data_IF_708506206757
#
_entry.id   IF_708506206757
#
_cell.length_a   1.000
_cell.length_b   1.000
_cell.length_c   1.000
_cell.angle_alpha   90.00
_cell.angle_beta   90.00
_cell.angle_gamma   90.00
#
_symmetry.space_group_name_H-M   'P 1'
#
loop_
_entity.id
_entity.type
_entity.pdbx_description
1 polymer ?
#
# COMPACT_ATOMS: atom_id res chain seq x y z
N UNK A 1 -6.00 -6.70 2.51
CA UNK A 1 -7.45 -7.48 1.88
C UNK A 1 -6.40 -7.67 0.70
N UNK A 2 -6.20 -9.23 0.91
CA UNK A 2 -5.58 -10.37 -0.30
C UNK A 2 -6.98 -10.28 -1.36
N UNK A 3 -6.83 -10.10 -2.29
CA UNK A 3 -7.19 -10.14 -3.27
C UNK A 3 -7.26 -11.62 -3.40
N UNK A 4 -7.79 -12.23 -2.85
CA UNK A 4 -7.47 -14.18 -2.93
C UNK A 4 -7.90 -13.93 -4.13
N UNK A 5 -7.73 -14.96 -5.10
CA UNK A 5 -7.81 -15.73 -6.10
C UNK A 5 -8.68 -16.64 -5.99
N UNK A 6 -9.82 -17.03 -5.86
CA UNK A 6 -10.51 -18.31 -5.92
C UNK A 6 -9.87 -19.64 -6.27
N UNK A 7 -9.68 -20.59 -5.14
CA UNK A 7 -9.38 -21.49 -4.94
C UNK A 7 -9.61 -22.41 -6.40
N UNK A 8 -8.47 -22.40 -7.58
CA UNK A 8 -8.59 -23.83 -8.29
C UNK A 8 -7.12 -23.89 -8.88
N UNK A 9 -6.97 -25.84 -8.21
CA UNK A 9 -5.91 -26.49 -8.67
C UNK A 9 -4.57 -25.92 -8.12
N UNK A 10 -3.99 -26.62 -7.36
CA UNK A 10 -2.70 -27.56 -6.85
C UNK A 10 -1.66 -26.86 -7.48
N UNK A 11 -0.97 -25.93 -6.50
CA UNK A 11 0.38 -25.04 -6.43
C UNK A 11 -0.13 -24.38 -4.88
N UNK A 12 0.32 -25.21 -3.53
CA UNK A 12 0.42 -24.98 -2.18
C UNK A 12 1.64 -23.25 -2.39
N UNK A 13 1.48 -22.37 -2.43
CA UNK A 13 1.94 -21.41 -2.29
C UNK A 13 1.29 -19.99 -2.33
N UNK A 14 0.88 -18.74 -1.87
CA UNK A 14 0.36 -17.33 -1.85
C UNK A 14 0.71 -17.03 -2.84
N UNK A 15 0.63 -16.95 -4.12
CA UNK A 15 1.14 -16.19 -4.68
C UNK A 15 0.67 -15.03 -5.12
N UNK A 16 0.97 -13.55 -4.52
CA UNK A 16 0.78 -12.42 -4.39
C UNK A 16 0.81 -11.53 -6.12
N UNK A 17 0.20 -10.68 -6.34
CA UNK A 17 -0.06 -10.37 -7.69
C UNK A 17 1.62 -10.07 -8.03
N UNK A 18 1.92 -9.06 -7.30
CA UNK A 18 3.85 -8.97 -7.57
C UNK A 18 4.43 -9.80 -8.02
N UNK A 19 4.63 -11.23 -7.01
CA UNK A 19 4.95 -12.53 -7.36
C UNK A 19 4.54 -13.12 -8.74
N UNK A 20 3.54 -12.97 -9.02
CA UNK A 20 3.26 -13.00 -10.63
C UNK A 20 3.49 -12.78 -11.56
N UNK A 21 3.67 -11.07 -11.30
CA UNK A 21 4.06 -10.12 -11.63
C UNK A 21 5.60 -10.22 -12.25
N UNK A 22 6.36 -10.80 -11.02
CA UNK A 22 7.68 -10.83 -11.12
C UNK A 22 8.01 -12.48 -12.24
N UNK A 23 7.43 -12.92 -11.69
CA UNK A 23 7.24 -14.36 -12.43
C UNK A 23 6.80 -14.31 -13.97
N UNK A 24 6.33 -13.79 -14.29
CA UNK A 24 5.93 -13.06 -15.24
C UNK A 24 7.25 -13.02 -16.08
N UNK A 25 7.80 -12.13 -15.92
CA UNK A 25 8.99 -10.95 -16.10
C UNK A 25 10.18 -11.44 -16.25
N UNK A 26 10.56 -12.89 -15.38
CA UNK A 26 11.47 -13.63 -15.39
C UNK A 26 11.00 -14.93 -16.60
N UNK A 27 10.27 -15.07 -17.03
CA UNK A 27 9.60 -16.14 -17.89
C UNK A 27 9.89 -15.25 -19.01
N UNK A 28 9.83 -14.02 -19.16
CA UNK A 28 9.69 -13.15 -20.45
C UNK A 28 11.19 -12.87 -21.10
N UNK A 29 12.22 -12.71 -20.08
CA UNK A 29 13.66 -12.78 -19.90
C UNK A 29 14.57 -14.21 -19.78
N UNK A 30 13.65 -14.85 -19.73
CA UNK A 30 14.86 -16.20 -19.62
C UNK A 30 14.22 -16.80 -20.98
N UNK A 31 13.37 -16.88 -21.57
CA UNK A 31 12.60 -17.47 -22.89
C UNK A 31 13.47 -16.37 -24.01
N UNK A 32 14.35 -15.69 -23.59
CA UNK A 32 15.41 -14.85 -24.47
C UNK A 32 17.33 -15.51 -23.74
N UNK A 33 17.41 -16.44 -23.35
CA UNK A 33 18.90 -16.99 -22.89
C UNK A 33 18.93 -18.22 -23.13
N UNK A 34 17.38 -19.54 -23.31
CA UNK A 34 18.17 -20.64 -23.47
C UNK A 34 17.38 -21.15 -24.94
N UNK A 35 17.97 -21.60 -25.53
CA UNK A 35 17.76 -22.81 -26.62
C UNK A 35 18.16 -24.05 -25.35
N UNK A 36 16.53 -24.44 -24.46
CA UNK A 36 17.21 -25.64 -24.17
C UNK A 36 15.77 -26.05 -23.57
N UNK A 37 14.87 -27.17 -24.51
CA UNK A 37 14.35 -28.65 -23.64
C UNK A 37 13.25 -28.55 -22.95
N UNK A 38 12.32 -27.26 -22.78
CA UNK A 38 10.74 -27.45 -22.66
C UNK A 38 9.65 -26.43 -22.75
N UNK A 39 10.42 -25.56 -23.89
CA UNK A 39 8.98 -24.81 -24.48
C UNK A 39 7.72 -24.64 -23.91
N UNK A 40 6.77 -26.12 -24.40
CA UNK A 40 5.86 -26.38 -23.68
C UNK A 40 5.42 -26.22 -22.19
N UNK A 41 6.27 -26.12 -21.23
CA UNK A 41 6.07 -26.24 -19.77
C UNK A 41 5.76 -25.10 -19.34
N UNK A 42 7.12 -24.33 -20.45
CA UNK A 42 7.09 -22.38 -19.98
C UNK A 42 5.72 -21.34 -20.75
N UNK A 43 5.85 -21.82 -21.61
CA UNK A 43 3.93 -21.41 -22.52
C UNK A 43 2.49 -21.71 -21.62
N UNK A 44 2.77 -22.90 -21.21
CA UNK A 44 1.86 -23.59 -19.91
C UNK A 44 1.41 -22.41 -18.88
N UNK A 45 2.85 -22.60 -18.00
CA UNK A 45 3.09 -21.96 -17.16
C UNK A 45 2.62 -20.43 -17.01
N UNK A 46 3.64 -19.41 -18.49
CA UNK A 46 3.10 -18.43 -18.81
C UNK A 46 1.16 -18.09 -18.76
N UNK A 47 0.66 -18.43 -19.98
CA UNK A 47 -0.44 -18.83 -20.09
C UNK A 47 -1.23 -18.69 -18.60
N UNK A 48 -0.71 -19.57 -17.60
CA UNK A 48 -1.72 -19.62 -16.16
C UNK A 48 -1.46 -18.43 -15.82
N UNK A 49 -0.17 -18.13 -15.42
CA UNK A 49 0.10 -17.01 -14.87
C UNK A 49 -1.06 -15.26 -15.22
N UNK A 50 -0.84 -15.24 -16.47
CA UNK A 50 -1.59 -14.47 -17.24
C UNK A 50 -2.94 -14.09 -16.90
N UNK A 51 -3.57 -15.40 -17.04
CA UNK A 51 -4.95 -15.53 -16.70
C UNK A 51 -5.38 -15.10 -15.74
N UNK A 52 -4.31 -15.65 -14.57
CA UNK A 52 -4.67 -15.18 -12.96
C UNK A 52 -4.59 -13.79 -13.15
N UNK A 53 -3.92 -12.88 -13.80
CA UNK A 53 -3.80 -11.29 -13.79
C UNK A 53 -5.39 -10.52 -14.44
N UNK A 54 -5.35 -11.40 -15.61
CA UNK A 54 -6.80 -11.08 -16.52
C UNK A 54 -8.16 -10.81 -16.21
N UNK A 55 -7.92 -11.91 -15.23
CA UNK A 55 -9.36 -12.26 -14.47
C UNK A 55 -9.61 -11.55 -13.28
N UNK A 56 -8.63 -10.55 -12.87
CA UNK A 56 -9.03 -9.25 -12.09
C UNK A 56 -9.41 -8.49 -12.33
N UNK A 57 -10.36 -8.28 -11.77
CA UNK A 57 -11.60 -7.02 -12.87
C UNK A 57 -10.72 -5.56 -11.88
N UNK A 58 -10.35 -5.27 -11.22
CA UNK A 58 -9.36 -4.54 -10.55
C UNK A 58 -8.04 -3.85 -11.21
N UNK A 59 -7.07 -4.85 -12.14
CA UNK A 59 -6.31 -4.98 -12.76
C UNK A 59 -6.57 -4.23 -14.09
N UNK A 60 -7.53 -4.47 -14.61
CA UNK A 60 -8.28 -4.43 -16.03
C UNK A 60 -7.41 -3.11 -16.72
N UNK A 61 -7.44 -2.10 -16.07
CA UNK A 61 -6.96 -0.74 -16.11
C UNK A 61 -5.32 -0.58 -16.32
N UNK A 62 -4.84 -1.48 -15.39
CA UNK A 62 -3.42 -0.95 -15.35
C UNK A 62 -2.75 -2.15 -16.33
N UNK A 63 -3.18 -3.18 -16.49
CA UNK A 63 -2.43 -4.18 -17.10
C UNK A 63 -1.83 -3.90 -18.07
N UNK A 64 -0.19 -4.60 -18.25
CA UNK A 64 0.53 -4.25 -19.97
C UNK A 64 -0.05 -4.82 -20.81
N UNK A 65 0.65 -4.08 -21.70
CA UNK A 65 -0.18 -4.00 -22.94
C UNK A 65 0.76 -5.63 -23.30
N UNK A 66 1.35 -5.81 -23.54
CA UNK A 66 1.92 -7.15 -23.85
C UNK A 66 1.04 -8.39 -23.36
N UNK A 67 0.69 -8.45 -22.20
CA UNK A 67 -0.09 -9.40 -21.93
C UNK A 67 -1.60 -9.27 -22.63
N UNK A 68 -2.07 -8.18 -22.94
CA UNK A 68 -3.52 -8.35 -23.30
C UNK A 68 -3.41 -8.99 -24.79
N UNK A 69 -2.18 -8.42 -25.43
CA UNK A 69 -2.12 -8.72 -26.72
C UNK A 69 -1.48 -9.45 -27.31
N UNK A 70 -1.13 -10.92 -26.47
CA UNK A 70 -0.54 -11.94 -26.88
C UNK A 70 -0.68 -13.16 -25.44
N UNK A 71 -1.05 -13.86 -25.86
CA UNK A 71 -1.25 -15.24 -25.15
C UNK A 71 -0.33 -16.25 -25.13
N UNK A 72 0.71 -16.05 -25.85
CA UNK A 72 1.76 -17.19 -25.96
C UNK A 72 3.07 -16.36 -25.50
N UNK A 73 3.94 -17.47 -25.31
CA UNK A 73 5.27 -17.02 -25.39
C UNK A 73 5.89 -16.97 -27.04
N UNK A 74 5.42 -17.74 -27.99
CA UNK A 74 5.38 -17.51 -29.07
C UNK A 74 4.82 -16.21 -30.12
N UNK A 75 3.53 -15.85 -29.83
CA UNK A 75 3.16 -14.56 -29.77
C UNK A 75 4.41 -13.35 -29.92
N UNK A 76 4.74 -13.18 -27.95
CA UNK A 76 5.62 -12.43 -27.80
C UNK A 76 7.07 -12.59 -28.47
N UNK A 77 7.62 -13.95 -28.34
CA UNK A 77 8.34 -14.13 -29.51
C UNK A 77 8.42 -12.98 -30.91
N UNK A 78 7.55 -13.67 -31.63
CA UNK A 78 7.05 -12.79 -33.22
C UNK A 78 7.12 -11.32 -32.94
N UNK A 79 5.95 -10.50 -31.46
CA UNK A 79 5.99 -9.28 -31.54
C UNK A 79 7.35 -8.71 -31.46
N UNK A 80 8.34 -9.13 -30.65
CA UNK A 80 9.71 -8.47 -30.61
C UNK A 80 10.93 -8.53 -31.81
N UNK A 81 10.78 -10.12 -32.61
CA UNK A 81 11.32 -9.91 -33.79
C UNK A 81 10.79 -8.92 -34.79
N UNK A 82 9.40 -8.67 -34.81
CA UNK A 82 8.89 -7.75 -35.52
C UNK A 82 9.30 -6.04 -35.14
N UNK A 83 9.60 -6.34 -33.66
CA UNK A 83 9.80 -4.78 -33.29
C UNK A 83 11.37 -4.23 -33.38
N UNK A 84 12.04 -4.95 -33.15
CA UNK A 84 13.48 -4.72 -32.73
C UNK A 84 14.17 -6.04 -33.85
N UNK A 85 15.45 -5.45 -34.71
CA UNK A 85 16.45 -6.57 -35.96
C UNK A 85 16.78 -7.55 -35.06
N UNK A 86 17.15 -6.82 -33.57
CA UNK A 86 17.55 -7.90 -32.72
C UNK A 86 17.31 -8.12 -31.65
N UNK A 87 16.71 -9.09 -31.45
CA UNK A 87 15.35 -10.00 -30.40
C UNK A 87 16.38 -10.10 -29.32
N UNK A 88 17.83 -10.07 -29.18
CA UNK A 88 18.34 -10.25 -27.53
C UNK A 88 19.29 -8.54 -27.31
N UNK A 89 18.51 -7.96 -27.10
CA UNK A 89 18.90 -6.23 -26.59
C UNK A 89 18.46 -5.82 -25.24
N UNK A 90 19.05 -5.30 -24.97
CA UNK A 90 18.69 -3.99 -23.87
C UNK A 90 17.61 -3.38 -23.84
N UNK A 91 17.14 -2.97 -25.28
CA UNK A 91 16.10 -2.61 -25.69
C UNK A 91 14.86 -3.32 -25.26
N UNK A 92 14.48 -4.76 -25.42
CA UNK A 92 13.79 -5.17 -24.77
C UNK A 92 13.31 -5.64 -23.59
N UNK A 93 14.37 -5.62 -22.62
CA UNK A 93 13.98 -5.70 -21.34
C UNK A 93 13.67 -4.30 -20.44
N UNK A 94 14.03 -3.01 -21.28
CA UNK A 94 13.56 -1.64 -21.10
C UNK A 94 12.15 -1.78 -21.04
N UNK A 95 11.56 -2.04 -22.78
CA UNK A 95 10.14 -2.51 -22.76
C UNK A 95 9.11 -3.18 -22.23
N UNK A 96 9.79 -4.51 -21.46
CA UNK A 96 9.12 -4.74 -20.43
C UNK A 96 8.94 -4.45 -19.23
N UNK A 97 9.96 -3.78 -19.28
CA UNK A 97 10.04 -2.96 -17.63
C UNK A 97 9.05 -1.44 -17.63
N UNK A 98 8.86 -1.12 -18.78
CA UNK A 98 8.10 0.01 -19.21
C UNK A 98 6.66 -0.52 -18.74
N UNK A 99 6.47 -1.60 -20.08
CA UNK A 99 5.07 -2.00 -19.80
C UNK A 99 4.24 -2.24 -18.27
N UNK A 100 5.26 -3.10 -17.42
CA UNK A 100 5.06 -3.48 -16.11
C UNK A 100 4.85 -2.51 -15.21
N UNK A 101 5.72 -1.27 -15.40
CA UNK A 101 6.01 -0.16 -14.43
C UNK A 101 4.64 0.45 -14.06
N UNK A 102 3.27 0.28 -15.06
CA UNK A 102 1.88 0.52 -14.83
C UNK A 102 1.12 -0.09 -13.31
N UNK A 103 1.36 -1.31 -13.84
CA UNK A 103 0.77 -2.54 -12.69
C UNK A 103 1.77 -2.47 -11.34
N UNK A 104 3.05 -2.36 -11.68
CA UNK A 104 4.02 -2.14 -10.41
C UNK A 104 3.48 -0.67 -9.79
N UNK A 105 3.07 0.45 -10.28
CA UNK A 105 3.11 1.31 -9.45
C UNK A 105 1.44 1.34 -8.95
N UNK A 106 0.68 0.62 -9.44
CA UNK A 106 -0.19 0.70 -8.95
C UNK A 106 -0.48 -0.33 -7.73
N UNK A 107 0.52 -1.46 -7.83
CA UNK A 107 0.70 -2.35 -6.73
C UNK A 107 1.33 -1.84 -5.76
N UNK A 108 2.18 -0.67 -5.74
CA UNK A 108 3.02 -0.01 -4.85
C UNK A 108 2.37 0.63 -4.13
N UNK A 109 1.63 1.74 -4.96
CA UNK A 109 0.50 2.37 -4.47
C UNK A 109 -0.61 1.99 -3.62
N UNK A 110 -1.19 0.67 -3.73
CA UNK A 110 -1.91 0.09 -3.10
C UNK A 110 -1.75 -0.88 -1.69
N UNK A 111 -0.29 -0.93 -1.84
CA UNK A 111 0.55 -1.79 -0.66
C UNK A 111 1.15 -0.57 -0.09
N UNK A 112 0.22 0.00 0.49
CA UNK A 112 0.25 0.83 2.27
C UNK A 112 0.27 -0.30 3.49
N UNK A 113 0.54 -0.21 4.39
CA UNK A 113 0.67 -1.25 5.41
C UNK A 113 0.87 -2.40 5.56
N UNK A 114 1.85 -2.97 6.24
CA UNK A 114 2.61 -4.29 5.33
C UNK A 114 1.45 -5.57 5.85
N UNK A 115 1.10 -6.85 5.22
CA UNK A 115 0.39 -7.34 5.56
C UNK A 115 -0.40 -7.84 7.03
N UNK A 116 1.48 -8.34 7.50
CA UNK A 116 1.48 -9.00 8.78
C UNK A 116 1.10 -8.07 9.85
N UNK A 117 1.05 -6.86 9.67
CA UNK A 117 1.10 -5.61 10.50
C UNK A 117 -0.29 -5.32 10.55
N UNK A 118 -1.48 -5.53 9.46
CA UNK A 118 -2.77 -5.08 9.28
C UNK A 118 -3.33 -6.29 10.16
N UNK A 119 -2.39 -7.39 10.49
CA UNK A 119 -3.34 -8.69 11.44
C UNK A 119 -3.20 -8.37 13.14
N UNK A 120 -1.97 -7.32 13.21
CA UNK A 120 -1.99 -6.35 14.41
C UNK A 120 -3.01 -5.76 14.92
N UNK A 121 -3.39 -4.95 13.60
CA UNK A 121 -4.24 -3.52 13.85
C UNK A 121 -5.53 -4.51 14.17
N UNK A 122 -5.89 -5.28 13.31
CA UNK A 122 -6.69 -6.11 12.76
C UNK A 122 -7.19 -6.54 14.37
N UNK A 123 -6.30 -7.73 15.51
CA UNK A 123 -6.38 -7.74 16.81
C UNK A 123 -6.62 -6.53 17.85
N UNK A 124 -5.97 -5.65 17.42
CA UNK A 124 -6.14 -4.43 18.70
C UNK A 124 -7.37 -4.10 18.42
N UNK A 125 -7.59 -3.94 16.89
CA UNK A 125 -9.60 -3.02 16.58
C UNK A 125 -10.67 -4.51 16.73
N UNK A 126 -10.05 -5.55 16.80
CA UNK A 126 -11.03 -6.61 17.99
C UNK A 126 -10.99 -6.19 19.55
N UNK A 127 -10.33 -6.05 19.89
CA UNK A 127 -9.82 -5.74 21.42
C UNK A 127 -11.13 -4.47 22.15
N UNK A 128 -10.82 -3.10 21.30
CA UNK A 128 -11.69 -2.06 20.68
C UNK A 128 -13.09 -2.18 20.20
N UNK A 129 -13.91 -3.22 19.31
CA UNK A 129 -15.29 -2.68 18.84
C UNK A 129 -15.22 -1.88 18.00
N UNK A 130 -14.40 -1.45 17.11
CA UNK A 130 -14.48 0.16 16.30
C UNK A 130 -13.60 -0.05 14.95
N UNK A 131 -14.56 0.38 13.99
CA UNK A 131 -14.25 0.83 12.19
C UNK A 131 -12.92 -0.03 12.00
N UNK A 132 -12.15 -0.86 11.52
CA UNK A 132 -10.79 -1.02 11.16
C UNK A 132 -9.64 0.04 10.42
N UNK A 133 -8.84 -0.02 11.54
CA UNK A 133 -7.55 1.09 11.05
C UNK A 133 -7.27 1.06 9.62
N UNK A 134 -7.64 -0.66 9.22
CA UNK A 134 -7.08 -0.92 7.53
C UNK A 134 -8.35 -0.24 6.46
N UNK A 135 -9.61 -0.13 7.32
CA UNK A 135 -10.72 0.21 6.72
C UNK A 135 -10.66 1.62 6.26
N UNK A 136 -10.00 2.42 7.43
CA UNK A 136 -10.15 3.87 7.18
C UNK A 136 -8.92 4.37 5.89
N UNK A 137 -7.86 3.53 6.49
CA UNK A 137 -6.87 2.82 5.48
C UNK A 137 -6.82 2.92 3.87
N UNK A 138 -7.68 1.95 3.79
CA UNK A 138 -8.75 1.72 2.35
C UNK A 138 -9.20 2.63 1.77
N UNK A 139 -10.33 3.26 2.67
CA UNK A 139 -11.05 3.89 1.99
C UNK A 139 -10.45 5.39 1.88
N UNK A 140 -9.22 6.00 2.17
CA UNK A 140 -8.59 6.64 1.75
C UNK A 140 -7.81 7.22 0.76
N UNK A 141 -7.09 5.88 0.10
CA UNK A 141 -6.97 5.22 -0.73
C UNK A 141 -7.72 5.79 -2.29
N UNK A 142 -8.64 4.70 -2.01
CA UNK A 142 -9.93 4.70 -3.15
C UNK A 142 -11.05 6.36 -2.74
N UNK A 143 -9.98 7.33 -2.19
CA UNK A 143 -10.82 8.43 -2.28
C UNK A 143 -9.78 9.42 -3.24
N UNK A 144 -8.31 8.86 -3.20
CA UNK A 144 -7.52 9.26 -3.95
C UNK A 144 -8.05 9.13 -5.46
N UNK A 145 -8.03 7.92 -5.93
CA UNK A 145 -8.38 7.17 -6.75
C UNK A 145 -9.50 7.74 -7.44
N UNK A 146 -10.53 8.68 -6.35
CA UNK A 146 -11.80 9.17 -7.02
C UNK A 146 -11.20 10.43 -7.21
N UNK A 147 -10.59 10.99 -6.90
CA UNK A 147 -9.70 12.62 -6.70
C UNK A 147 -10.65 12.74 -5.84
N UNK A 148 -11.18 12.82 -4.37
CA UNK A 148 -11.27 13.38 -3.38
C UNK A 148 -10.65 13.66 -2.61
N UNK A 149 -9.74 14.70 -2.64
CA UNK A 149 -8.34 14.48 -1.93
C UNK A 149 -8.95 15.03 -0.06
N UNK A 150 -9.52 15.54 -0.09
CA UNK A 150 -10.56 16.18 1.04
C UNK A 150 -10.65 15.34 1.96
N UNK A 151 -11.46 14.38 1.19
CA UNK A 151 -12.13 13.21 2.06
C UNK A 151 -10.94 11.86 2.26
N UNK A 152 -9.67 12.35 1.40
CA UNK A 152 -8.38 11.20 1.77
C UNK A 152 -7.69 11.90 2.81
N UNK A 153 -7.41 13.31 3.29
CA UNK A 153 -7.27 13.86 4.23
C UNK A 153 -7.76 13.52 5.63
N UNK A 154 -9.15 13.75 5.44
CA UNK A 154 -10.23 13.77 6.82
C UNK A 154 -9.87 12.34 7.26
N UNK A 155 -10.14 11.39 6.37
CA UNK A 155 -10.03 9.81 6.81
C UNK A 155 -8.56 9.17 7.30
N UNK A 156 -7.92 10.08 6.48
CA UNK A 156 -6.36 9.86 7.02
C UNK A 156 -6.14 10.53 8.35
N UNK A 157 -6.63 11.74 9.09
CA UNK A 157 -6.74 12.13 10.12
C UNK A 157 -8.01 11.57 11.76
N UNK A 158 -9.27 10.77 11.09
CA UNK A 158 -9.81 10.15 11.27
C UNK A 158 -9.22 8.79 11.78
N UNK A 159 -8.45 8.11 10.90
CA UNK A 159 -7.36 7.10 11.51
C UNK A 159 -6.93 6.89 12.96
N UNK A 160 -5.65 8.15 12.74
CA UNK A 160 -4.92 8.62 13.95
C UNK A 160 -5.68 8.68 15.28
N UNK A 161 -6.64 9.98 14.94
CA UNK A 161 -7.52 9.95 16.11
C UNK A 161 -8.06 8.97 16.63
N UNK A 162 -8.81 7.79 16.00
CA UNK A 162 -9.31 6.78 16.51
C UNK A 162 -8.74 6.27 17.44
N UNK A 163 -7.20 5.84 16.74
CA UNK A 163 -6.11 5.20 17.59
C UNK A 163 -5.71 5.98 18.61
N UNK A 164 -5.37 7.04 18.24
CA UNK A 164 -4.88 7.69 20.05
C UNK A 164 -6.05 7.57 20.85
N UNK A 165 -7.53 7.75 20.72
CA UNK A 165 -8.81 7.43 21.45
C UNK A 165 -8.63 6.68 21.85
N UNK A 166 -8.54 5.36 21.65
CA UNK A 166 -8.62 3.98 22.05
C UNK A 166 -7.27 3.65 23.11
N UNK A 167 -6.01 4.32 22.32
CA UNK A 167 -5.06 3.73 23.67
C UNK A 167 -4.84 4.67 24.79
N UNK A 168 -5.75 5.62 24.41
CA UNK A 168 -6.28 6.65 26.01
C UNK A 168 -7.09 5.80 26.60
N UNK A 169 -8.21 5.79 25.95
CA UNK A 169 -9.34 4.90 26.68
C UNK A 169 -8.65 3.29 27.18
N UNK A 170 -7.87 2.84 26.72
CA UNK A 170 -7.23 1.57 27.03
C UNK A 170 -6.67 2.07 28.35
N UNK A 171 -5.88 3.01 28.64
CA UNK A 171 -5.40 3.43 29.57
C UNK A 171 -6.01 3.90 31.20
N UNK A 172 -7.44 4.03 30.09
CA UNK A 172 -8.47 4.41 31.63
C UNK A 172 -8.37 6.00 31.89
N UNK A 173 -7.93 6.41 30.57
CA UNK A 173 -8.25 7.92 30.10
C UNK A 173 -9.30 8.57 29.48
N UNK A 174 -9.78 9.35 30.31
CA UNK A 174 -11.23 10.23 29.39
C UNK A 174 -11.07 10.67 27.94
N UNK A 175 -11.75 10.52 26.93
CA UNK A 175 -11.38 11.32 25.64
C UNK A 175 -12.50 11.93 25.65
N UNK A 176 -13.60 12.19 25.94
CA UNK A 176 -15.00 12.68 25.57
C UNK A 176 -14.89 14.43 24.94
N UNK A 177 -13.48 14.55 25.52
CA UNK A 177 -12.95 16.09 25.36
C UNK A 177 -13.43 16.75 23.85
N UNK A 178 -13.74 17.88 22.96
CA UNK A 178 -13.02 17.83 21.57
C UNK A 178 -12.03 18.40 21.37
N UNK A 179 -10.86 17.55 21.79
CA UNK A 179 -9.48 17.78 21.73
C UNK A 179 -9.27 17.82 19.87
N UNK A 180 -7.74 18.68 19.73
CA UNK A 180 -7.18 18.84 18.63
C UNK A 180 -6.36 17.66 18.20
N UNK A 181 -6.16 16.60 17.50
CA UNK A 181 -5.13 15.91 16.79
C UNK A 181 -4.07 16.23 17.78
N UNK A 182 -3.58 17.19 17.16
CA UNK A 182 -2.21 17.74 18.63
C UNK A 182 -2.39 17.11 19.61
N UNK A 183 -2.56 17.64 20.31
CA UNK A 183 -3.41 17.59 21.80
C UNK A 183 -3.58 16.11 22.28
N UNK A 184 -4.49 15.56 21.04
CA UNK A 184 -4.68 14.26 21.89
C UNK A 184 -3.29 13.33 21.80
N UNK A 185 -2.73 13.33 20.35
CA UNK A 185 -1.22 12.86 20.04
C UNK A 185 -0.42 13.08 21.43
N UNK A 186 -0.18 14.55 21.58
CA UNK A 186 0.98 14.77 22.80
C UNK A 186 0.40 13.80 24.16
N UNK A 187 -0.88 13.79 24.16
CA UNK A 187 -1.41 13.00 25.78
C UNK A 187 -1.35 11.36 25.38
N UNK A 188 -1.11 10.78 24.42
CA UNK A 188 -1.04 9.30 24.08
C UNK A 188 0.63 9.49 24.37
N UNK A 189 1.62 10.12 23.53
CA UNK A 189 3.08 10.14 23.35
C UNK A 189 3.02 9.97 25.24
N UNK A 190 2.85 11.31 25.86
CA UNK A 190 2.89 11.27 27.83
C UNK A 190 2.40 9.72 28.31
N UNK A 191 1.17 9.39 27.66
CA UNK A 191 1.37 8.19 28.73
C UNK A 191 1.54 7.16 28.62
N UNK A 192 2.16 6.78 27.54
CA UNK A 192 3.25 5.81 26.87
C UNK A 192 4.57 5.78 27.51
N UNK A 193 4.77 7.25 27.45
CA UNK A 193 6.30 7.50 28.40
C UNK A 193 5.60 6.85 29.77
N UNK A 194 5.06 6.81 30.28
CA UNK A 194 5.14 6.46 31.98
C UNK A 194 5.04 5.04 32.02
N UNK A 195 5.20 4.19 31.11
CA UNK A 195 5.44 2.42 31.36
C UNK A 195 6.56 1.86 31.97
N UNK A 196 6.62 0.87 32.67
CA UNK A 196 7.31 -0.04 33.64
C UNK A 196 9.00 -0.30 32.42
N UNK A 197 8.57 0.27 31.58
CA UNK A 197 10.49 -0.21 30.85
C UNK A 197 11.20 0.91 31.10
N UNK A 198 10.85 1.85 32.09
CA UNK A 198 11.41 3.33 32.34
C UNK A 198 12.88 3.49 32.54
N UNK A 199 13.92 3.25 31.27
CA UNK A 199 15.38 3.61 31.02
C UNK A 199 14.36 4.37 29.98
N UNK A 200 14.28 5.34 29.70
CA UNK A 200 13.78 6.13 27.99
C UNK A 200 14.94 5.82 27.64
N UNK A 201 15.23 5.08 26.51
CA UNK A 201 15.93 4.92 25.46
C UNK A 201 15.90 6.50 24.63
N UNK A 202 17.22 7.34 24.69
CA UNK A 202 16.99 8.14 23.35
C UNK A 202 16.17 7.97 22.07
N UNK A 203 16.47 6.79 21.79
CA UNK A 203 15.51 6.83 20.37
C UNK A 203 14.88 6.63 20.64
N UNK A 204 13.62 6.13 21.71
CA UNK A 204 12.20 5.68 21.58
C UNK A 204 11.99 7.18 21.76
N UNK A 205 12.33 8.24 22.38
CA UNK A 205 11.96 9.54 22.46
C UNK A 205 11.83 10.64 21.08
N UNK A 206 13.02 10.40 20.39
CA UNK A 206 12.85 10.33 19.39
C UNK A 206 11.84 10.12 18.16
N UNK A 207 11.61 8.51 18.16
CA UNK A 207 10.20 8.18 17.37
C UNK A 207 9.85 8.96 18.15
N UNK A 208 9.20 8.85 19.31
CA UNK A 208 7.65 9.80 19.88
C UNK A 208 7.89 10.98 19.21
N UNK A 209 8.55 11.09 19.17
CA UNK A 209 8.98 13.34 18.56
C UNK A 209 8.81 13.27 17.45
N UNK A 210 9.25 12.24 16.80
CA UNK A 210 8.89 12.29 14.92
C UNK A 210 7.43 11.80 14.48
N UNK A 211 6.36 11.18 15.91
CA UNK A 211 4.85 10.96 15.32
C UNK A 211 4.30 12.06 16.06
N UNK A 212 4.84 13.00 16.68
CA UNK A 212 4.15 14.46 17.02
C UNK A 212 4.30 15.36 15.61
N UNK A 213 5.54 15.31 14.79
CA UNK A 213 5.62 16.01 13.95
C UNK A 213 4.96 15.58 13.04
N UNK A 214 4.59 14.64 12.71
CA UNK A 214 3.91 13.90 11.96
C UNK A 214 1.98 13.90 11.78
N UNK A 215 1.96 14.08 13.34
CA UNK A 215 0.17 14.26 13.24
C UNK A 215 0.41 15.97 12.90
N UNK A 216 1.14 16.77 13.71
CA UNK A 216 0.89 18.10 13.22
C UNK A 216 1.27 18.88 11.67
N UNK A 217 2.08 17.69 10.46
CA UNK A 217 1.72 17.29 9.74
C UNK A 217 0.58 17.59 8.74
N UNK A 218 -0.09 15.96 9.08
CA UNK A 218 -1.19 16.24 8.80
C UNK A 218 -2.33 17.26 9.31
N UNK A 219 -2.52 17.68 10.46
CA UNK A 219 -3.41 19.04 10.18
C UNK A 219 -3.54 20.20 9.49
N UNK A 220 -1.63 20.07 9.23
CA UNK A 220 -1.70 21.52 8.17
C UNK A 220 -1.60 20.79 6.99
N UNK A 221 -1.95 19.68 6.22
CA UNK A 221 -2.26 19.10 5.32
C UNK A 221 -3.40 18.94 5.15
N UNK A 222 -4.62 18.56 5.89
CA UNK A 222 -5.67 18.74 6.37
C UNK A 222 -6.62 20.11 5.83
N UNK A 223 -5.61 21.06 6.82
CA UNK A 223 -6.76 22.68 6.41
C UNK A 223 -6.35 23.04 5.25
N UNK A 224 -4.88 23.21 5.14
CA UNK A 224 -4.45 23.79 3.52
C UNK A 224 -4.78 22.93 1.96
N UNK A 225 -5.45 21.89 2.27
CA UNK A 225 -5.90 21.42 0.93
C UNK A 225 -7.31 20.28 1.24
N UNK A 226 -7.77 19.83 2.37
CA UNK A 226 -8.95 19.65 2.98
C UNK A 226 -10.23 20.34 2.28
N UNK A 227 -9.75 21.88 2.68
CA UNK A 227 -11.14 23.09 2.51
C UNK A 227 -10.31 23.62 1.81
N UNK A 228 -9.52 23.63 0.71
CA UNK A 228 -8.77 24.62 -0.20
C UNK A 228 -9.86 24.15 -1.84
N UNK A 229 -10.15 22.77 -1.61
CA UNK A 229 -10.84 22.45 -2.69
C UNK A 229 -11.33 23.58 -4.11
N UNK A 230 -12.32 24.43 -3.32
CA UNK A 230 -13.22 25.15 -3.81
C UNK A 230 -11.89 26.81 -4.32
N UNK A 231 -10.75 26.77 -4.01
CA UNK A 231 -10.32 28.03 -4.47
C UNK A 231 -8.82 27.53 -5.80
N UNK A 232 -9.56 27.83 -6.44
CA UNK A 232 -8.64 27.70 -7.94
C UNK A 232 -7.07 27.03 -7.93
N UNK A 233 -7.02 25.93 -7.24
CA UNK A 233 -5.69 25.30 -7.21
C UNK A 233 -5.40 24.88 -8.57
N UNK A 234 -3.59 24.76 -9.11
CA UNK A 234 -3.62 24.79 -10.33
C UNK A 234 -2.94 22.96 -10.31
N UNK A 235 -2.68 22.84 -9.74
CA UNK A 235 -1.93 21.33 -9.43
C UNK A 235 -2.41 20.18 -8.56
N UNK A 236 -3.40 19.58 -9.37
CA UNK A 236 -4.11 18.22 -8.26
C UNK A 236 -2.80 17.04 -8.66
N UNK A 237 -2.10 16.86 -9.54
CA UNK A 237 -0.90 15.69 -9.58
C UNK A 237 0.04 16.38 -8.15
N UNK A 238 0.57 17.43 -7.66
CA UNK A 238 0.99 17.70 -6.38
C UNK A 238 0.23 17.56 -5.05
N UNK A 239 -1.44 17.95 -5.39
CA UNK A 239 -1.92 17.41 -3.92
C UNK A 239 -2.46 15.87 -4.31
N UNK A 240 -2.45 15.28 -5.20
CA UNK A 240 -2.58 13.55 -4.89
C UNK A 240 -1.21 12.84 -4.07
N UNK A 241 -0.06 13.81 -4.32
CA UNK A 241 1.06 13.01 -3.82
C UNK A 241 1.05 13.35 -2.38
N UNK A 242 0.99 15.15 -2.00
CA UNK A 242 0.99 14.89 -0.63
C UNK A 242 -0.72 13.74 0.38
N UNK A 243 -2.07 13.60 -0.59
CA UNK A 243 -2.83 12.80 0.31
C UNK A 243 -1.87 11.84 0.20
N UNK A 244 -1.56 10.97 -0.71
CA UNK A 244 -0.93 9.58 -0.37
C UNK A 244 0.31 9.20 0.44
N UNK A 245 1.46 10.65 0.78
CA UNK A 245 1.99 10.62 1.63
C UNK A 245 1.27 10.98 3.09
N UNK A 246 0.17 11.70 2.97
CA UNK A 246 -0.29 11.69 4.22
C UNK A 246 -0.66 10.34 4.76
N UNK A 247 -1.11 9.55 4.07
CA UNK A 247 -2.00 8.44 4.55
C UNK A 247 -1.00 7.57 5.34
N UNK A 248 -0.19 7.23 4.20
CA UNK A 248 0.59 6.34 4.66
C UNK A 248 1.64 7.24 6.19
N UNK A 249 1.67 7.96 6.30
CA UNK A 249 1.97 8.43 7.36
C UNK A 249 1.43 8.00 8.71
N UNK A 250 -0.07 8.56 8.38
CA UNK A 250 -1.02 8.06 9.30
C UNK A 250 -1.21 6.75 9.68
N UNK A 251 -1.05 5.92 8.65
CA UNK A 251 -1.18 4.82 8.68
C UNK A 251 0.14 3.75 9.61
N UNK A 252 1.34 4.54 9.46
CA UNK A 252 2.53 4.08 10.12
C UNK A 252 2.71 4.64 11.86
N UNK A 253 2.39 5.62 11.71
CA UNK A 253 1.83 6.56 12.84
C UNK A 253 1.22 5.51 14.12
N UNK A 254 -0.32 4.91 13.72
CA UNK A 254 -1.39 4.61 14.02
C UNK A 254 -1.07 3.42 14.57
N UNK A 255 -0.19 2.70 13.37
CA UNK A 255 0.49 1.36 14.04
C UNK A 255 1.55 1.45 15.28
N UNK A 256 2.27 2.70 14.71
CA UNK A 256 3.72 2.56 15.70
C UNK A 256 2.77 2.59 17.42
N UNK A 257 1.88 3.37 17.48
CA UNK A 257 0.87 3.68 18.61
C UNK A 257 0.89 2.48 19.09
N UNK A 258 -0.04 1.71 18.09
CA UNK A 258 -0.39 0.16 19.10
C UNK A 258 0.52 -0.64 19.45
N UNK A 259 1.59 -0.90 18.65
CA UNK A 259 3.12 -1.89 19.45
C UNK A 259 3.07 -0.99 20.60
N UNK A 260 3.35 0.34 20.43
CA UNK A 260 3.87 0.99 21.86
C UNK A 260 2.95 0.69 23.21
N UNK A 261 1.82 0.62 22.73
CA UNK A 261 0.94 0.00 23.79
C UNK A 261 0.69 -1.31 24.07
N UNK A 262 1.30 -2.41 23.30
CA UNK A 262 0.93 -3.54 23.72
C UNK A 262 2.26 -3.97 23.97
N UNK A 263 3.40 -3.44 23.51
CA UNK A 263 4.58 -3.79 24.48
C UNK A 263 5.05 -3.50 25.79
N UNK A 264 3.92 -2.68 26.25
CA UNK A 264 3.77 -2.24 27.81
C UNK A 264 2.80 -3.08 28.40
N UNK A 265 1.84 -3.91 28.12
CA UNK A 265 1.16 -5.28 28.80
C UNK A 265 2.06 -5.82 28.45
#
# INVERSE_FOLDING_TARGET
MQIEIEKGFGLDHISTVEEVCEQIITILNLTAESYLSNISDDDLHYQILRNKLIEQEALKSYLPKLLIQNNSLNSIKTFFQNKYKDYHTPQKQEFIKNDFERIKNYLINKAPMNEGLLDKLSDFDKKFDSKDVHQYWKDALDSIERNNLGNAFTLSRTMIEGVCKRVLNAKGKNTDSAKSLTSLSAEVISTLETGQFNQVNPIRKKTLKLLSNSVDAIETFRTQYGDAHDLNNKNIELEQHFARVTINIAGSASLFLVEEYLNQE
#
